data_IF_995606739725
#
_entry.id   IF_995606739725
#
_cell.length_a   1.000
_cell.length_b   1.000
_cell.length_c   1.000
_cell.angle_alpha   90.00
_cell.angle_beta   90.00
_cell.angle_gamma   90.00
#
_symmetry.space_group_name_H-M   'P 1'
#
loop_
_entity.id
_entity.type
_entity.pdbx_description
1 polymer ?
#
# COMPACT_ATOMS: atom_id res chain seq x y z
N UNK A 1 4.67 19.09 21.79
CA UNK A 1 4.45 17.79 22.09
C UNK A 1 3.30 17.19 22.40
N UNK A 2 2.31 16.61 21.52
CA UNK A 2 0.98 15.84 21.67
C UNK A 2 1.25 13.81 21.21
N UNK A 3 0.49 13.31 22.47
CA UNK A 3 0.65 12.18 22.61
C UNK A 3 -0.42 11.62 21.67
N UNK A 4 -0.70 11.24 20.72
CA UNK A 4 -2.08 10.72 20.12
C UNK A 4 -2.97 11.19 19.63
N UNK A 5 -1.79 12.37 18.78
CA UNK A 5 -2.75 13.59 18.93
C UNK A 5 -4.26 13.21 17.75
N UNK A 6 -4.43 12.27 16.92
CA UNK A 6 -5.08 12.10 15.67
C UNK A 6 -4.49 12.45 14.78
N UNK A 7 -4.46 11.58 13.45
CA UNK A 7 -4.38 12.24 12.05
C UNK A 7 -2.59 11.57 11.84
N UNK A 8 -2.30 11.76 10.53
CA UNK A 8 -0.90 11.55 10.21
C UNK A 8 -0.37 12.94 9.75
N UNK A 9 1.35 13.07 10.15
CA UNK A 9 1.84 14.34 10.06
C UNK A 9 1.99 13.37 8.65
N UNK A 10 2.18 12.87 7.75
CA UNK A 10 2.61 12.43 6.30
C UNK A 10 1.53 11.56 5.81
N UNK A 11 0.69 12.18 4.91
CA UNK A 11 0.02 11.62 4.16
C UNK A 11 0.32 10.52 3.60
N UNK A 12 -0.52 9.20 3.69
CA UNK A 12 0.13 8.20 2.77
C UNK A 12 -0.71 8.34 1.46
N UNK A 13 0.17 8.15 0.32
CA UNK A 13 0.24 8.01 -1.43
C UNK A 13 -1.72 7.30 -1.28
N UNK A 14 -2.51 7.16 -1.73
CA UNK A 14 -4.06 6.36 -2.46
C UNK A 14 -4.04 5.28 -3.24
N UNK A 15 -2.59 5.38 -3.86
CA UNK A 15 -2.25 4.46 -4.75
C UNK A 15 -1.08 2.92 -4.65
N UNK A 16 -0.47 3.47 -3.76
CA UNK A 16 0.69 3.06 -3.23
C UNK A 16 0.32 2.08 -2.32
N UNK A 17 0.20 0.42 -2.81
CA UNK A 17 0.35 -0.81 -2.00
C UNK A 17 0.84 -0.94 -0.86
N UNK A 18 2.06 -0.63 -0.99
CA UNK A 18 2.78 -0.20 0.48
C UNK A 18 2.44 0.63 1.38
N UNK A 19 1.17 0.86 1.82
CA UNK A 19 0.68 2.04 2.68
C UNK A 19 -0.21 0.94 3.22
N UNK A 20 -0.63 1.88 4.58
CA UNK A 20 -1.35 0.62 5.63
C UNK A 20 -3.19 1.19 4.95
N UNK A 21 -3.81 0.61 4.92
CA UNK A 21 -5.19 1.01 4.54
C UNK A 21 -6.19 0.15 5.25
N UNK A 22 -7.16 0.32 5.45
CA UNK A 22 -8.77 -0.56 5.41
C UNK A 22 -9.70 -0.32 4.55
N UNK A 23 -9.74 -1.88 3.45
CA UNK A 23 -10.61 -1.46 2.36
C UNK A 23 -10.56 -3.13 1.68
N UNK A 24 -11.39 -3.03 0.22
CA UNK A 24 -11.20 -4.33 -0.63
C UNK A 24 -11.04 -3.99 -2.29
N UNK A 25 -10.96 -4.93 -2.52
CA UNK A 25 -10.70 -4.32 -4.23
C UNK A 25 -11.38 -6.04 -4.69
N UNK A 26 -12.82 -5.97 -5.40
CA UNK A 26 -13.33 -7.19 -6.31
C UNK A 26 -12.22 -6.92 -7.68
N UNK A 27 -12.13 -7.70 -8.14
CA UNK A 27 -11.05 -7.81 -9.52
C UNK A 27 -12.55 -7.88 -10.45
N UNK A 28 -12.72 -7.60 -11.50
CA UNK A 28 -13.40 -8.03 -12.68
C UNK A 28 -13.04 -8.98 -13.04
N UNK A 29 -14.03 -10.21 -13.79
CA UNK A 29 -13.70 -11.22 -14.49
C UNK A 29 -13.00 -11.95 -13.73
N UNK A 30 -12.72 -12.49 -12.42
CA UNK A 30 -12.21 -12.76 -11.78
C UNK A 30 -13.21 -13.23 -10.41
N UNK A 31 -12.96 -14.27 -9.44
CA UNK A 31 -13.61 -14.74 -7.96
C UNK A 31 -12.45 -14.28 -6.92
N UNK A 32 -11.48 -13.26 -7.30
CA UNK A 32 -10.11 -12.45 -6.29
C UNK A 32 -10.94 -11.51 -5.62
N UNK A 33 -11.29 -11.59 -4.23
CA UNK A 33 -11.23 -10.20 -3.42
C UNK A 33 -9.55 -10.36 -2.73
N UNK A 34 -9.00 -8.88 -2.64
CA UNK A 34 -7.92 -8.33 -1.98
C UNK A 34 -8.55 -7.23 -1.02
N UNK A 35 -8.14 -7.95 -0.03
CA UNK A 35 -8.71 -7.25 1.66
C UNK A 35 -7.65 -6.85 2.06
N UNK A 36 -7.80 -5.60 2.34
CA UNK A 36 -6.67 -5.00 3.27
C UNK A 36 -7.37 -4.57 5.01
N UNK A 37 -6.14 -4.59 5.81
CA UNK A 37 -6.81 -3.88 7.00
C UNK A 37 -5.54 -3.47 8.00
N UNK A 38 -5.38 -2.75 8.39
CA UNK A 38 -4.22 -1.93 9.30
C UNK A 38 -4.03 -0.55 9.14
N UNK A 39 -3.10 0.40 9.98
CA UNK A 39 -3.12 1.73 9.76
C UNK A 39 -1.68 1.71 10.37
N UNK A 40 -1.13 3.27 10.09
CA UNK A 40 0.34 3.72 10.49
C UNK A 40 -0.33 5.12 10.99
N UNK A 41 0.02 5.16 12.59
CA UNK A 41 -0.68 5.94 12.83
C UNK A 41 0.65 6.54 13.73
N UNK A 42 0.33 8.53 14.46
CA UNK A 42 1.65 8.70 15.01
C UNK A 42 1.13 9.12 16.41
N UNK A 43 1.77 8.06 17.42
CA UNK A 43 1.79 8.42 18.69
C UNK A 43 2.67 9.76 19.09
N UNK A 44 3.61 9.71 18.72
CA UNK A 44 4.46 11.53 19.30
C UNK A 44 4.13 12.20 18.36
N UNK A 45 3.97 13.53 18.53
CA UNK A 45 3.66 14.63 17.70
C UNK A 45 4.42 15.54 17.69
N UNK A 46 5.40 16.27 18.05
CA UNK A 46 5.42 17.20 18.31
C UNK A 46 5.95 18.96 16.83
N UNK A 47 5.13 19.79 17.58
CA UNK A 47 5.34 20.51 16.19
C UNK A 47 6.36 21.91 16.90
N UNK A 48 7.13 22.75 15.82
CA UNK A 48 8.05 23.90 15.46
C UNK A 48 7.00 24.66 14.37
N UNK A 49 7.47 25.91 14.77
CA UNK A 49 6.59 27.30 14.25
C UNK A 49 6.63 27.00 12.07
N UNK A 50 7.25 25.99 11.83
CA UNK A 50 7.37 25.76 10.44
C UNK A 50 7.56 24.22 10.34
N UNK A 51 7.56 23.27 10.96
CA UNK A 51 7.51 21.80 11.01
C UNK A 51 6.33 21.32 11.90
N UNK A 52 6.28 19.85 11.22
CA UNK A 52 5.32 18.77 12.30
C UNK A 52 6.24 18.06 11.85
N UNK A 53 7.24 17.53 13.34
CA UNK A 53 7.36 15.57 13.12
C UNK A 53 6.63 15.14 13.95
N UNK A 54 6.28 13.40 13.58
CA UNK A 54 5.77 12.47 14.38
C UNK A 54 6.74 11.00 13.88
N UNK A 55 5.95 10.35 14.94
CA UNK A 55 6.68 9.17 15.08
C UNK A 55 5.60 7.95 15.52
N UNK A 56 5.32 6.81 15.11
CA UNK A 56 4.28 5.40 15.25
C UNK A 56 5.13 4.27 14.48
N UNK A 57 4.10 3.35 15.24
CA UNK A 57 4.21 2.49 14.13
C UNK A 57 3.51 2.11 13.32
N UNK A 58 3.64 0.99 12.07
CA UNK A 58 3.13 0.48 11.26
C UNK A 58 2.97 -0.62 11.20
N UNK A 59 1.47 -0.79 11.09
CA UNK A 59 0.89 -2.60 10.66
C UNK A 59 -0.41 -2.86 10.51
N UNK A 60 -0.07 -3.49 9.06
CA UNK A 60 -0.88 -3.52 8.05
C UNK A 60 -0.76 -5.17 7.34
N UNK A 61 -1.75 -5.69 7.23
CA UNK A 61 -1.89 -6.90 6.55
C UNK A 61 -2.40 -6.81 5.45
N UNK A 62 -2.40 -7.50 3.99
CA UNK A 62 -3.31 -7.48 2.91
C UNK A 62 -3.21 -9.10 2.76
N UNK A 63 -4.70 -9.44 2.46
CA UNK A 63 -5.10 -10.54 2.13
C UNK A 63 -6.01 -10.98 0.74
N UNK A 64 -5.10 -12.02 -0.41
CA UNK A 64 -5.58 -12.12 -1.41
C UNK A 64 -6.40 -13.26 -1.19
N UNK A 65 -8.28 -13.50 -1.25
CA UNK A 65 -9.18 -14.33 -1.04
C UNK A 65 -9.59 -14.80 -2.61
N UNK A 66 -10.33 -15.79 -2.33
CA UNK A 66 -10.86 -15.91 -4.21
C UNK A 66 -12.54 -16.78 -3.29
N UNK A 67 -13.52 -16.39 -4.24
CA UNK A 67 -14.44 -16.93 -4.13
C UNK A 67 -14.93 -17.86 -5.04
N UNK A 68 -15.29 -19.42 -3.75
CA UNK A 68 -15.32 -20.45 -4.46
C UNK A 68 -16.64 -21.12 -4.59
N UNK A 69 -17.77 -20.22 -3.92
CA UNK A 69 -18.95 -20.56 -3.71
C UNK A 69 -19.89 -20.18 -2.85
N UNK A 70 -21.21 -19.21 -3.58
CA UNK A 70 -21.64 -18.46 -2.74
C UNK A 70 -20.77 -17.39 -1.69
N UNK A 71 -20.86 -17.25 -0.71
CA UNK A 71 -20.14 -16.06 0.38
C UNK A 71 -19.11 -17.12 0.94
N UNK A 72 -17.96 -18.01 0.15
CA UNK A 72 -17.18 -18.93 0.99
C UNK A 72 -16.02 -17.97 0.44
N UNK A 73 -15.45 -17.23 1.00
CA UNK A 73 -14.02 -16.66 0.57
C UNK A 73 -12.91 -17.66 1.12
N UNK A 74 -12.30 -17.91 0.61
CA UNK A 74 -10.95 -18.70 0.76
C UNK A 74 -10.07 -17.88 0.86
N UNK A 75 -8.86 -17.61 1.80
CA UNK A 75 -7.63 -16.94 1.68
C UNK A 75 -6.35 -18.01 1.25
N UNK A 76 -6.14 -17.14 -0.33
CA UNK A 76 -5.23 -17.94 -0.58
C UNK A 76 -3.54 -17.29 -0.37
N UNK A 77 -3.78 -16.10 0.18
CA UNK A 77 -2.09 -15.53 0.52
C UNK A 77 -2.56 -14.43 1.55
N UNK A 78 -1.38 -13.94 2.44
CA UNK A 78 -1.24 -12.73 3.04
C UNK A 78 -0.44 -12.44 3.24
N UNK A 79 0.01 -11.15 3.53
CA UNK A 79 1.27 -10.06 3.17
C UNK A 79 1.03 -9.52 4.26
N UNK A 80 2.34 -9.71 5.54
CA UNK A 80 1.71 -8.45 6.71
C UNK A 80 3.25 -7.89 6.45
N UNK A 81 3.04 -6.68 7.02
CA UNK A 81 4.01 -5.50 7.43
C UNK A 81 3.88 -4.60 8.77
N UNK A 82 4.55 -4.94 9.08
CA UNK A 82 5.19 -4.18 10.83
C UNK A 82 6.37 -3.56 10.82
N UNK A 83 6.26 -2.16 11.39
CA UNK A 83 7.40 -1.43 11.79
C UNK A 83 7.27 -0.49 12.50
N UNK A 84 7.99 0.75 11.92
CA UNK A 84 7.67 2.25 12.65
C UNK A 84 8.07 3.23 11.61
N UNK A 85 7.79 4.63 11.64
CA UNK A 85 7.58 5.45 10.51
C UNK A 85 8.48 6.62 11.90
N UNK A 86 9.23 7.49 10.86
CA UNK A 86 9.17 8.97 11.80
C UNK A 86 8.75 9.67 10.67
N UNK A 87 7.94 10.64 10.33
CA UNK A 87 7.58 12.00 9.30
C UNK A 87 7.87 13.35 10.00
N UNK A 88 8.08 13.86 8.53
CA UNK A 88 8.19 15.64 9.03
C UNK A 88 7.05 15.98 7.67
N UNK A 89 6.81 17.18 8.23
CA UNK A 89 5.85 18.14 7.10
C UNK A 89 6.30 19.22 7.09
N UNK A 90 6.70 20.03 6.42
CA UNK A 90 7.10 21.22 6.01
C UNK A 90 6.00 22.27 5.21
N UNK A 91 6.18 23.81 6.21
CA UNK A 91 5.07 24.43 5.55
C UNK A 91 5.05 25.00 4.26
N UNK A 92 6.09 24.72 3.71
CA UNK A 92 6.20 24.58 2.00
C UNK A 92 5.58 23.76 1.33
N UNK A 93 5.13 22.79 2.19
CA UNK A 93 4.23 21.79 1.52
C UNK A 93 4.89 20.47 0.94
N UNK A 94 6.75 20.74 1.79
CA UNK A 94 7.04 19.05 1.51
C UNK A 94 6.72 18.19 2.60
N UNK A 95 6.38 17.12 2.09
CA UNK A 95 7.19 15.89 3.19
C UNK A 95 7.32 14.97 3.11
N UNK A 96 8.47 14.26 4.06
CA UNK A 96 9.28 13.42 4.06
C UNK A 96 8.84 12.48 4.78
N UNK A 97 9.35 10.90 5.00
CA UNK A 97 8.74 9.67 5.81
C UNK A 97 10.13 8.75 6.04
N UNK A 98 10.47 8.45 6.84
CA UNK A 98 11.39 7.43 6.79
C UNK A 98 10.84 5.95 7.92
N UNK A 99 10.87 4.64 7.15
CA UNK A 99 10.34 3.68 7.65
C UNK A 99 11.45 2.89 7.88
N UNK A 100 10.84 2.33 8.50
CA UNK A 100 11.88 0.91 8.99
C UNK A 100 10.62 -0.29 9.20
N UNK A 101 10.34 -1.20 8.21
CA UNK A 101 9.90 -2.20 7.97
C UNK A 101 10.15 -3.87 7.96
N UNK A 102 9.64 -4.81 9.02
CA UNK A 102 9.77 -5.99 8.18
C UNK A 102 8.43 -6.16 7.28
N UNK A 103 8.67 -7.17 6.28
CA UNK A 103 7.38 -7.44 5.24
C UNK A 103 7.78 -8.77 5.06
N UNK A 104 6.46 -9.69 5.39
CA UNK A 104 6.53 -11.51 5.00
C UNK A 104 5.32 -11.36 4.57
N UNK A 105 5.04 -12.55 3.31
CA UNK A 105 4.48 -13.22 3.17
C UNK A 105 4.06 -14.92 3.26
N UNK A 106 2.71 -15.18 3.11
CA UNK A 106 2.34 -16.40 3.44
C UNK A 106 1.44 -17.29 2.40
N UNK A 107 1.71 -18.02 1.67
CA UNK A 107 0.50 -18.87 1.14
C UNK A 107 -0.56 -19.49 2.34
N UNK A 108 -1.82 -19.24 2.29
CA UNK A 108 -2.82 -19.65 3.40
C UNK A 108 -3.59 -20.74 2.92
N UNK A 109 -4.59 -21.73 3.92
CA UNK A 109 -4.68 -22.86 3.93
C UNK A 109 -5.78 -23.12 2.77
N UNK A 110 -6.45 -21.84 2.53
CA UNK A 110 -7.79 -21.71 1.52
C UNK A 110 -6.83 -22.00 -0.13
N UNK A 111 -5.71 -22.36 -0.24
CA UNK A 111 -5.12 -22.98 -1.81
C UNK A 111 -4.84 -24.48 -1.25
N UNK A 112 -5.01 -25.09 0.28
CA UNK A 112 -4.64 -26.48 0.35
C UNK A 112 -5.53 -27.58 0.37
N UNK A 113 -5.55 -28.65 -0.76
CA UNK A 113 -7.09 -29.59 -0.78
C UNK A 113 -6.47 -30.61 0.38
N UNK A 114 -7.13 -30.50 1.10
CA UNK A 114 -7.23 -31.77 2.19
C UNK A 114 -7.77 -33.32 1.68
N UNK A 115 -8.42 -32.98 0.82
CA UNK A 115 -8.43 -34.74 0.72
C UNK A 115 -7.60 -35.06 -0.50
N UNK A 116 -6.93 -34.16 -1.30
CA UNK A 116 -5.60 -34.76 -2.22
C UNK A 116 -3.93 -34.79 -1.31
N UNK A 117 -4.22 -33.80 -0.50
CA UNK A 117 -2.73 -33.50 0.53
C UNK A 117 -1.81 -32.34 -0.03
N UNK A 118 -2.64 -31.75 -1.45
CA UNK A 118 -2.06 -30.95 -1.97
C UNK A 118 -2.20 -29.81 -1.89
N UNK A 119 -1.61 -28.32 -2.73
CA UNK A 119 -1.55 -27.14 -2.81
C UNK A 119 -2.06 -27.11 -4.22
N UNK A 120 -3.11 -25.98 -4.21
CA UNK A 120 -3.69 -25.98 -5.26
C UNK A 120 -2.92 -24.97 -6.23
N UNK A 121 -2.88 -25.02 -7.94
CA UNK A 121 -2.42 -24.26 -8.62
C UNK A 121 -0.77 -24.61 -8.43
N UNK A 122 -0.38 -25.49 -8.06
CA UNK A 122 0.70 -26.04 -8.26
C UNK A 122 2.09 -25.47 -6.88
N UNK A 123 1.63 -24.83 -6.60
CA UNK A 123 2.48 -23.49 -5.95
C UNK A 123 2.46 -24.21 -4.18
N UNK A 124 3.60 -23.95 -3.90
CA UNK A 124 4.18 -24.95 -2.17
C UNK A 124 4.76 -23.43 -1.93
N UNK A 125 4.54 -23.71 -0.21
CA UNK A 125 4.53 -22.94 0.43
C UNK A 125 6.77 -22.33 0.61
N UNK A 126 6.78 -21.05 0.22
CA UNK A 126 8.48 -20.78 0.52
C UNK A 126 8.36 -19.50 1.72
N UNK A 127 10.04 -19.46 2.56
CA UNK A 127 10.34 -18.33 3.19
C UNK A 127 10.12 -17.16 2.30
N UNK A 128 9.05 -16.15 2.64
CA UNK A 128 9.23 -14.89 2.20
C UNK A 128 9.06 -13.97 3.09
N UNK A 129 10.45 -12.75 3.11
CA UNK A 129 10.59 -11.81 4.07
C UNK A 129 11.72 -11.15 3.33
N UNK A 130 11.23 -9.24 3.58
CA UNK A 130 12.42 -8.57 3.86
C UNK A 130 12.00 -7.93 4.49
N UNK A 131 13.16 -7.03 5.22
CA UNK A 131 13.26 -5.87 6.29
C UNK A 131 13.89 -5.08 5.25
N UNK A 132 13.43 -3.89 5.59
CA UNK A 132 14.24 -2.47 4.94
C UNK A 132 14.08 -1.41 5.50
N UNK A 133 14.84 -0.43 4.60
CA UNK A 133 14.23 1.05 4.95
C UNK A 133 13.64 1.75 4.23
N UNK A 134 12.98 2.85 4.20
CA UNK A 134 12.07 3.41 3.22
C UNK A 134 12.43 4.70 3.55
N UNK A 135 12.86 5.49 2.18
CA UNK A 135 12.91 7.29 2.94
C UNK A 135 11.69 7.72 1.59
N UNK A 136 10.84 8.33 1.65
CA UNK A 136 10.20 8.79 1.00
C UNK A 136 10.11 10.28 0.85
N UNK A 137 9.55 11.27 -0.05
CA UNK A 137 9.59 12.44 -0.20
C UNK A 137 8.23 12.54 -1.11
N UNK A 138 7.81 13.73 -0.84
CA UNK A 138 6.45 14.40 -1.21
C UNK A 138 6.35 15.83 -0.89
N UNK A 139 5.20 16.27 -2.50
CA UNK A 139 5.45 17.67 -2.31
C UNK A 139 3.67 17.76 -2.95
N UNK A 140 3.24 18.84 -2.14
CA UNK A 140 1.76 19.04 -3.02
C UNK A 140 1.78 20.40 -3.65
N UNK A 141 1.09 20.82 -4.43
CA UNK A 141 0.75 22.54 -5.03
C UNK A 141 -0.85 21.88 -5.33
N UNK A 142 -1.28 23.69 -5.26
CA UNK A 142 -2.21 24.15 -5.84
C UNK A 142 -2.41 24.70 -7.12
N UNK A 143 -3.11 24.41 -7.91
CA UNK A 143 -3.73 25.21 -8.98
C UNK A 143 -4.89 25.44 -9.35
N UNK A 144 -5.75 26.60 -8.80
CA UNK A 144 -7.36 26.63 -9.03
C UNK A 144 -7.81 25.27 -8.94
N UNK A 145 -8.82 24.67 -9.69
CA UNK A 145 -9.72 23.51 -9.26
C UNK A 145 -8.82 22.30 -9.21
N UNK A 146 -7.87 22.01 -9.36
CA UNK A 146 -7.24 20.97 -8.66
C UNK A 146 -6.05 21.19 -7.90
N UNK A 147 -5.88 20.11 -6.92
CA UNK A 147 -4.55 19.89 -6.07
C UNK A 147 -3.76 18.84 -6.72
N UNK A 148 -2.67 18.94 -6.87
CA UNK A 148 -1.29 18.05 -7.23
C UNK A 148 -0.31 17.84 -6.08
N UNK A 149 -0.40 16.30 -6.05
CA UNK A 149 1.02 15.72 -4.86
C UNK A 149 1.82 14.56 -5.59
N UNK A 150 3.01 15.35 -5.83
CA UNK A 150 4.03 14.09 -6.40
C UNK A 150 4.88 13.79 -5.26
N UNK A 151 5.03 12.35 -5.53
CA UNK A 151 6.11 11.50 -4.47
C UNK A 151 6.74 10.90 -4.90
N UNK A 152 7.71 10.37 -4.21
CA UNK A 152 8.69 9.10 -4.72
C UNK A 152 10.05 8.63 -3.69
N UNK A 153 9.83 7.20 -3.35
CA UNK A 153 9.88 6.27 -2.20
C UNK A 153 11.78 5.70 -2.89
N UNK A 154 12.58 5.47 -2.23
CA UNK A 154 14.09 4.22 -2.38
C UNK A 154 13.75 3.55 -1.36
N UNK A 155 13.84 2.25 -1.46
CA UNK A 155 14.13 1.23 0.17
C UNK A 155 15.03 0.49 -0.52
N UNK A 156 15.58 0.48 0.54
CA UNK A 156 17.16 -0.05 0.66
C UNK A 156 17.15 -1.70 1.80
N UNK A 157 16.86 -3.10 1.05
CA UNK A 157 16.64 -4.35 2.10
C UNK A 157 17.84 -4.87 2.59
N UNK A 158 18.12 -5.17 4.01
CA UNK A 158 19.33 -5.55 4.68
C UNK A 158 19.05 -6.79 4.98
N UNK A 159 17.68 -7.66 5.01
CA UNK A 159 17.56 -8.88 4.55
C UNK A 159 16.41 -9.30 3.75
N UNK A 160 16.66 -10.28 2.59
CA UNK A 160 15.67 -10.77 1.88
C UNK A 160 15.78 -12.27 1.63
N UNK A 161 14.36 -12.71 1.18
CA UNK A 161 13.68 -13.86 1.23
C UNK A 161 13.05 -13.91 -0.16
N UNK A 162 13.08 -14.62 -1.15
CA UNK A 162 14.21 -15.10 -1.48
C UNK A 162 15.71 -14.54 -1.77
N UNK A 163 16.53 -15.06 -1.72
CA UNK A 163 17.95 -14.50 -2.20
C UNK A 163 18.31 -13.78 -3.38
N UNK A 164 16.80 -14.34 -4.52
CA UNK A 164 17.25 -13.01 -5.91
C UNK A 164 16.70 -11.60 -6.32
N UNK A 165 15.96 -11.79 -4.76
CA UNK A 165 15.46 -10.32 -4.63
C UNK A 165 16.32 -9.37 -4.55
N UNK A 166 16.37 -8.29 -5.70
CA UNK A 166 17.62 -7.26 -5.50
C UNK A 166 17.07 -6.51 -4.19
N UNK A 167 18.27 -5.87 -3.21
CA UNK A 167 17.95 -5.59 -2.29
C UNK A 167 17.54 -3.99 -2.00
N UNK A 168 17.75 -3.29 -3.36
CA UNK A 168 17.18 -2.11 -3.90
C UNK A 168 15.46 -1.99 -4.39
N UNK A 169 14.86 -1.23 -4.10
CA UNK A 169 13.15 -1.29 -4.70
C UNK A 169 13.09 0.40 -5.08
N UNK A 170 11.98 0.84 -5.83
CA UNK A 170 11.53 2.39 -5.83
C UNK A 170 10.43 2.66 -6.13
N UNK A 171 9.73 3.66 -5.56
CA UNK A 171 8.17 3.94 -6.16
C UNK A 171 8.18 5.46 -6.22
N UNK A 172 7.46 5.82 -7.56
CA UNK A 172 7.17 7.01 -7.52
C UNK A 172 5.94 6.67 -8.03
N UNK A 173 4.88 8.52 -7.83
CA UNK A 173 3.73 8.53 -8.14
C UNK A 173 3.22 9.76 -8.18
N UNK A 174 1.87 10.14 -8.59
CA UNK A 174 1.14 11.36 -8.77
C UNK A 174 -0.28 11.30 -8.25
N UNK A 175 -0.58 12.14 -7.51
CA UNK A 175 -2.15 12.08 -7.26
C UNK A 175 -2.99 13.57 -7.27
N UNK A 176 -3.83 13.76 -8.09
CA UNK A 176 -4.61 14.58 -8.57
C UNK A 176 -5.78 14.46 -7.73
N UNK A 177 -6.45 15.85 -7.44
CA UNK A 177 -7.52 15.83 -6.80
C UNK A 177 -8.54 16.73 -6.93
N UNK A 178 -10.07 17.01 -6.51
CA UNK A 178 -10.41 18.36 -6.05
C UNK A 178 -10.78 18.73 -4.91
N UNK A 179 -10.60 19.81 -4.40
CA UNK A 179 -10.56 20.54 -3.05
C UNK A 179 -11.68 20.57 -2.81
N UNK A 180 -12.73 20.40 -3.38
CA UNK A 180 -13.99 20.27 -2.82
C UNK A 180 -14.99 18.89 -2.11
N UNK A 181 -15.41 18.51 -1.14
CA UNK A 181 -15.96 17.62 -0.80
C UNK A 181 -16.98 17.22 -1.79
N UNK A 182 -17.34 15.95 -2.26
CA UNK A 182 -16.88 14.84 -2.83
C UNK A 182 -15.46 15.29 -3.45
N UNK A 183 -14.52 14.88 -2.98
CA UNK A 183 -13.15 14.78 -3.80
C UNK A 183 -13.03 13.61 -4.93
N UNK A 184 -13.26 14.48 -6.00
CA UNK A 184 -12.39 13.47 -7.41
C UNK A 184 -11.32 13.13 -7.75
N UNK A 185 -10.83 11.90 -7.65
CA UNK A 185 -9.37 11.99 -7.63
C UNK A 185 -8.61 11.32 -9.03
N UNK A 186 -7.65 11.55 -9.23
CA UNK A 186 -6.95 10.09 -10.17
C UNK A 186 -5.70 10.23 -9.84
N UNK A 187 -4.95 8.77 -9.41
CA UNK A 187 -3.69 8.34 -8.63
C UNK A 187 -2.84 7.68 -10.06
N UNK A 188 -1.56 7.34 -9.82
CA UNK A 188 -0.73 6.74 -10.70
C UNK A 188 0.60 6.67 -10.18
N UNK A 189 0.87 5.63 -10.10
CA UNK A 189 2.20 4.96 -9.52
C UNK A 189 3.27 3.95 -10.53
N UNK A 190 4.81 4.27 -10.41
CA UNK A 190 5.31 2.99 -10.98
C UNK A 190 6.54 2.89 -9.96
N UNK A 191 6.33 1.61 -9.96
CA UNK A 191 7.29 0.67 -8.81
C UNK A 191 8.54 0.00 -9.15
N UNK A 192 9.57 -0.13 -9.13
CA UNK A 192 10.46 -0.63 -9.79
C UNK A 192 11.25 -1.77 -8.72
N UNK A 193 10.62 -3.06 -8.67
CA UNK A 193 11.28 -4.07 -8.30
C UNK A 193 12.05 -5.34 -8.38
N UNK A 194 13.76 -5.51 -8.12
CA UNK A 194 14.49 -6.31 -9.20
C UNK A 194 14.30 -8.17 -8.59
N UNK A 195 13.70 -8.59 -9.48
CA UNK A 195 13.70 -10.34 -9.07
C UNK A 195 13.51 -11.34 -10.39
N UNK A 196 14.84 -11.82 -10.92
CA UNK A 196 16.26 -10.80 -10.04
C UNK A 196 16.45 -9.71 -11.00
N UNK A 197 16.13 -9.24 -12.41
CA UNK A 197 15.92 -8.33 -13.21
C UNK A 197 14.91 -7.36 -12.75
N UNK A 198 15.30 -6.16 -12.52
CA UNK A 198 14.06 -4.66 -12.05
C UNK A 198 13.28 -4.89 -13.53
N UNK A 199 11.88 -5.15 -12.75
CA UNK A 199 10.26 -4.82 -13.56
C UNK A 199 10.01 -3.70 -12.77
N UNK A 200 9.19 -2.94 -13.84
CA UNK A 200 8.23 -1.88 -13.27
C UNK A 200 6.90 -2.60 -13.82
N UNK A 201 6.19 -2.20 -12.58
CA UNK A 201 4.56 -2.45 -12.27
C UNK A 201 3.70 -0.80 -11.86
N UNK A 202 2.76 -0.68 -12.38
CA UNK A 202 1.94 0.49 -12.40
C UNK A 202 0.44 0.36 -12.17
N UNK A 203 0.26 0.91 -10.77
CA UNK A 203 -0.86 1.16 -10.40
C UNK A 203 -1.55 2.19 -10.74
N UNK A 204 -3.02 2.56 -11.07
CA UNK A 204 -3.38 3.67 -10.78
C UNK A 204 -5.53 3.35 -10.54
N UNK A 205 -5.72 4.56 -9.89
CA UNK A 205 -6.46 4.83 -9.19
C UNK A 205 -7.46 5.69 -9.78
N UNK A 206 -8.83 5.71 -9.86
CA UNK A 206 -9.55 6.79 -10.67
C UNK A 206 -11.02 6.49 -9.52
N UNK A 207 -11.46 7.67 -9.32
CA UNK A 207 -12.39 7.34 -8.02
C UNK A 207 -12.80 8.44 -7.13
N UNK A 208 -13.42 8.70 -6.21
CA UNK A 208 -14.04 9.59 -5.50
C UNK A 208 -13.95 9.87 -4.06
N UNK A 209 -13.50 10.11 -3.08
CA UNK A 209 -13.40 10.48 -1.16
C UNK A 209 -14.23 11.68 -1.09
N UNK A 210 -14.83 10.62 0.01
CA UNK A 210 -15.94 11.77 1.08
C UNK A 210 -15.15 11.80 2.36
N UNK A 211 -15.31 13.09 3.09
CA UNK A 211 -14.09 13.36 4.41
C UNK A 211 -13.54 14.50 3.89
N UNK A 212 -12.58 14.15 4.45
CA UNK A 212 -10.97 15.31 4.55
C UNK A 212 -9.90 14.53 3.29
N UNK A 213 -9.54 15.61 2.24
CA UNK A 213 -8.61 14.69 1.50
C UNK A 213 -7.25 13.98 2.40
N UNK A 214 -6.79 14.54 3.21
CA UNK A 214 -5.70 14.13 4.17
C UNK A 214 -6.23 13.97 5.61
N UNK A 215 -7.23 13.45 5.56
CA UNK A 215 -8.07 13.06 7.03
C UNK A 215 -8.68 12.31 6.57
N UNK A 216 -10.03 11.60 7.67
CA UNK A 216 -10.88 10.62 7.69
C UNK A 216 -11.53 10.42 6.58
N UNK A 217 -12.07 9.52 5.98
CA UNK A 217 -12.86 9.30 4.31
C UNK A 217 -13.25 7.79 4.03
N UNK A 218 -14.07 8.17 3.32
CA UNK A 218 -14.46 6.96 2.17
C UNK A 218 -14.06 7.47 1.27
N UNK A 219 -12.84 6.62 0.54
CA UNK A 219 -12.78 5.59 -0.81
C UNK A 219 -13.79 5.26 -1.70
N UNK A 220 -14.18 5.60 -3.02
CA UNK A 220 -15.00 4.27 -3.62
C UNK A 220 -13.93 4.65 -4.95
N UNK A 221 -13.38 3.67 -5.16
CA UNK A 221 -12.32 3.47 -6.86
C UNK A 221 -12.36 2.39 -7.98
N UNK A 222 -12.02 2.84 -9.27
CA UNK A 222 -11.52 1.93 -9.78
C UNK A 222 -10.44 1.58 -9.97
N UNK A 223 -9.24 0.30 -9.85
CA UNK A 223 -7.99 0.33 -9.72
C UNK A 223 -7.72 -0.49 -10.85
N UNK A 224 -6.45 -0.12 -11.63
CA UNK A 224 -6.22 -1.08 -12.45
C UNK A 224 -4.48 -1.34 -12.22
N UNK A 225 -4.06 -2.31 -12.41
CA UNK A 225 -2.70 -3.02 -12.23
C UNK A 225 -2.13 -3.53 -13.15
N UNK A 226 -0.92 -3.53 -13.82
CA UNK A 226 -0.08 -4.25 -14.60
C UNK A 226 1.62 -4.26 -14.44
N UNK A 227 2.17 -5.55 -13.95
CA UNK A 227 3.64 -5.58 -13.46
C UNK A 227 3.69 -6.91 -12.55
N UNK A 228 4.37 -6.72 -11.82
CA UNK A 228 4.59 -7.87 -10.51
C UNK A 228 2.86 -7.78 -10.24
N UNK A 229 2.65 -8.84 -9.69
CA UNK A 229 2.09 -9.45 -8.49
C UNK A 229 2.47 -8.87 -7.80
N UNK A 230 1.73 -8.06 -7.07
CA UNK A 230 1.90 -7.38 -5.09
C UNK A 230 2.14 -8.71 -3.76
N UNK A 231 1.75 -9.75 -3.81
CA UNK A 231 1.72 -10.24 -3.28
C UNK A 231 2.32 -11.09 -3.15
N UNK A 232 3.68 -11.26 -1.89
CA UNK A 232 5.20 -11.94 -1.83
C UNK A 232 5.47 -13.68 -1.98
N UNK A 233 4.50 -13.73 -1.91
CA UNK A 233 4.39 -15.28 -2.51
C UNK A 233 4.37 -15.56 -3.86
N UNK A 234 3.65 -14.57 -4.62
CA UNK A 234 3.79 -14.25 -6.32
C UNK A 234 4.87 -13.49 -6.54
N UNK A 235 5.62 -12.85 -6.19
CA UNK A 235 6.80 -12.23 -6.23
C UNK A 235 6.96 -11.92 -7.76
N UNK A 236 7.21 -13.25 -8.13
CA UNK A 236 7.79 -13.43 -9.59
C UNK A 236 6.68 -13.35 -10.81
N UNK A 237 5.31 -13.31 -10.44
CA UNK A 237 4.25 -13.88 -11.20
C UNK A 237 4.15 -12.55 -11.58
N UNK A 238 3.68 -12.14 -12.87
CA UNK A 238 3.19 -11.03 -13.70
C UNK A 238 1.81 -10.89 -13.76
N UNK A 239 1.18 -9.98 -13.29
CA UNK A 239 -0.07 -10.16 -13.17
C UNK A 239 -0.99 -8.18 -13.97
N UNK A 240 -1.83 -8.25 -14.60
CA UNK A 240 -3.06 -7.33 -15.03
C UNK A 240 -4.36 -7.63 -14.58
N UNK A 241 -4.76 -6.68 -14.17
CA UNK A 241 -6.50 -7.05 -13.98
C UNK A 241 -6.80 -5.32 -13.37
N UNK A 242 -7.97 -5.13 -13.45
CA UNK A 242 -8.82 -4.00 -13.28
C UNK A 242 -10.02 -4.59 -12.09
N UNK A 243 -10.18 -3.64 -11.60
CA UNK A 243 -10.94 -4.10 -10.05
C UNK A 243 -11.80 -2.47 -9.46
N UNK A 244 -12.99 -2.98 -8.72
CA UNK A 244 -13.72 -1.93 -8.42
C UNK A 244 -13.06 -2.25 -6.74
N UNK A 245 -13.12 -1.16 -5.96
CA UNK A 245 -12.49 -1.14 -4.49
C UNK A 245 -13.42 0.26 -3.62
N UNK A 246 -13.39 -0.35 -2.18
CA UNK A 246 -13.52 1.16 -1.26
C UNK A 246 -12.70 0.68 -0.16
N UNK A 247 -12.43 2.14 0.28
CA UNK A 247 -11.32 2.12 1.73
C UNK A 247 -11.31 2.85 2.42
N UNK A 248 -11.15 3.00 3.63
CA UNK A 248 -11.17 3.84 4.60
C UNK A 248 -9.98 4.36 4.93
N UNK A 249 -9.92 5.70 5.31
CA UNK A 249 -8.63 6.77 5.73
C UNK A 249 -8.89 6.61 7.37
N UNK A 250 -8.04 6.56 7.87
CA UNK A 250 -8.12 6.85 9.31
C UNK A 250 -6.98 7.87 9.82
N UNK A 251 -6.64 8.49 8.83
CA UNK A 251 -5.57 9.54 9.06
C UNK A 251 -5.97 11.38 9.47
#
# INVERSE_FOLDING_TARGET
VTWFGGGSAFAPPVVNREEATVGIVQHFGDSRLDVAVGNAFDVIRWNTPDRVFAWGPDLFIFAMSRNISGFRLKIAAADGYFGMHFSMTVQDGWQFRFRALHFSAHLVDGLYDLESHTWLDGKEPFPFSRNFGELMAARQWGAGPVTARFWAALAGSVVTKPDEIQPWSGNAGIEAFTPANPHFYAAYQCGLLGVPEYTASHSMHLGVKFGEWYGSGLRIFVQALSGLEPFGEYYSTRARYVGVGFAFDYW
#
